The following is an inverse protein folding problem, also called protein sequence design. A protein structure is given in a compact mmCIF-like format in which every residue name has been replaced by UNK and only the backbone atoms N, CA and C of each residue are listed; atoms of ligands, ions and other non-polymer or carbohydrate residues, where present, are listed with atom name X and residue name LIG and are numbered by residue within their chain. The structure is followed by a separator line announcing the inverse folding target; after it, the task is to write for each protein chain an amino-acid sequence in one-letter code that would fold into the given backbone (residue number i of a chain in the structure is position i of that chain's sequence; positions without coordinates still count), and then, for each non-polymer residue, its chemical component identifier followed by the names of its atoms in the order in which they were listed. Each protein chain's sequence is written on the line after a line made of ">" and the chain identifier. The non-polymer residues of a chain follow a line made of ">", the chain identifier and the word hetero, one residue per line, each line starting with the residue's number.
data_IF_466320464041
#
_entry.id   IF_466320464041
#
_cell.length_a   1.000
_cell.length_b   1.000
_cell.length_c   1.000
_cell.angle_alpha   90.00
_cell.angle_beta   90.00
_cell.angle_gamma   90.00
#
_symmetry.space_group_name_H-M   'P 1'
#
loop_
_entity.id
_entity.type
_entity.pdbx_description
1 polymer ?
#
# COMPACT_ATOMS: atom_id res chain seq x y z
N UNK A 1 10.69 -44.78 -39.24
CA UNK A 1 9.49 -44.10 -38.77
C UNK A 1 9.02 -44.39 -37.78
N UNK A 2 9.42 -43.13 -36.63
CA UNK A 2 9.11 -43.89 -35.20
C UNK A 2 7.76 -43.50 -35.40
N UNK A 3 6.93 -44.16 -34.80
CA UNK A 3 5.52 -43.71 -34.35
C UNK A 3 5.28 -43.17 -32.97
N UNK A 4 4.91 -41.40 -32.35
CA UNK A 4 4.51 -40.64 -31.68
C UNK A 4 3.26 -41.63 -31.14
N UNK A 5 3.16 -42.22 -30.59
CA UNK A 5 2.02 -42.63 -29.66
C UNK A 5 1.62 -41.40 -28.78
N UNK A 6 0.29 -41.25 -28.21
CA UNK A 6 -0.43 -40.06 -26.99
C UNK A 6 0.39 -40.53 -25.56
N UNK A 7 0.78 -41.48 -25.85
CA UNK A 7 1.46 -41.68 -24.19
C UNK A 7 2.74 -41.12 -24.14
N UNK A 8 3.63 -40.88 -24.93
CA UNK A 8 4.92 -40.29 -24.91
C UNK A 8 4.48 -38.74 -25.19
N UNK A 9 3.17 -38.01 -25.51
CA UNK A 9 3.18 -36.78 -25.40
C UNK A 9 2.46 -36.24 -23.92
N UNK A 10 2.28 -37.50 -23.10
CA UNK A 10 1.43 -37.50 -21.89
C UNK A 10 2.54 -37.23 -20.70
N UNK A 11 3.84 -38.17 -21.16
CA UNK A 11 4.43 -37.77 -19.99
C UNK A 11 5.41 -36.59 -19.94
N UNK A 12 5.96 -35.85 -21.27
CA UNK A 12 6.72 -34.99 -21.63
C UNK A 12 6.42 -33.43 -21.16
N UNK A 13 4.54 -33.67 -20.99
CA UNK A 13 3.79 -32.40 -20.51
C UNK A 13 3.83 -32.53 -18.83
N UNK A 14 4.35 -33.59 -18.07
CA UNK A 14 4.39 -33.84 -17.00
C UNK A 14 6.02 -33.85 -16.16
N UNK A 15 7.04 -34.16 -17.06
CA UNK A 15 8.22 -33.48 -16.48
C UNK A 15 8.31 -31.81 -17.04
N UNK A 16 7.57 -31.21 -18.29
CA UNK A 16 8.04 -29.89 -18.52
C UNK A 16 7.33 -29.11 -17.19
N UNK A 17 6.02 -29.80 -16.25
CA UNK A 17 5.45 -28.97 -15.19
C UNK A 17 5.85 -28.76 -14.21
N UNK A 18 6.80 -30.20 -13.81
CA UNK A 18 7.76 -30.26 -12.65
C UNK A 18 8.86 -29.23 -13.24
N UNK A 19 9.40 -28.93 -14.27
CA UNK A 19 10.94 -28.24 -14.17
C UNK A 19 10.25 -26.32 -14.06
N UNK A 20 9.17 -25.87 -14.43
CA UNK A 20 8.47 -24.84 -13.38
C UNK A 20 8.26 -24.70 -12.45
N UNK A 21 8.78 -25.10 -11.38
CA UNK A 21 7.65 -24.88 -10.16
C UNK A 21 9.13 -24.70 -9.16
N UNK A 22 10.20 -24.89 -9.89
CA UNK A 22 11.91 -24.43 -8.79
C UNK A 22 11.94 -23.32 -9.50
N UNK A 23 11.73 -22.21 -10.00
CA UNK A 23 12.19 -20.91 -10.01
C UNK A 23 11.83 -20.26 -8.75
N UNK A 24 12.45 -20.61 -7.80
CA UNK A 24 12.45 -19.07 -6.71
C UNK A 24 13.40 -17.87 -8.01
N UNK A 25 12.58 -17.28 -7.58
CA UNK A 25 12.86 -16.34 -8.71
C UNK A 25 14.31 -15.64 -7.25
N UNK A 26 15.35 -15.78 -7.71
CA UNK A 26 16.77 -14.87 -6.71
C UNK A 26 16.17 -13.71 -7.19
N UNK A 27 15.58 -12.77 -5.55
CA UNK A 27 15.54 -11.94 -5.58
C UNK A 27 16.51 -10.44 -5.70
N UNK A 28 16.73 -9.55 -6.25
CA UNK A 28 17.82 -8.83 -6.68
C UNK A 28 17.93 -8.02 -5.85
N UNK A 29 19.22 -8.32 -5.49
CA UNK A 29 19.93 -7.22 -4.33
C UNK A 29 18.86 -5.71 -4.32
N UNK A 30 18.48 -5.88 -3.22
CA UNK A 30 17.76 -4.35 -2.84
C UNK A 30 18.31 -3.23 -2.80
N UNK A 31 19.16 -2.86 -4.20
CA UNK A 31 19.99 -1.42 -3.74
C UNK A 31 19.29 -0.43 -3.11
N UNK A 32 17.93 0.16 -3.22
CA UNK A 32 17.23 1.30 -2.79
C UNK A 32 15.75 0.65 -2.42
N UNK A 33 15.54 0.85 -1.28
CA UNK A 33 14.26 0.81 -0.21
C UNK A 33 13.28 2.18 -0.40
N UNK A 34 12.53 2.78 -1.12
CA UNK A 34 11.79 3.68 -1.31
C UNK A 34 10.07 3.51 -0.55
N UNK A 35 10.65 4.38 0.69
CA UNK A 35 9.19 4.23 1.47
C UNK A 35 8.12 5.54 0.75
N UNK A 36 6.87 5.55 0.37
CA UNK A 36 5.84 6.52 0.46
C UNK A 36 5.19 6.70 2.30
N UNK A 37 5.17 7.87 2.27
CA UNK A 37 4.86 8.35 3.59
C UNK A 37 4.03 9.45 3.06
N UNK A 38 3.04 10.17 4.23
CA UNK A 38 2.71 11.00 4.26
C UNK A 38 3.07 11.61 5.73
N UNK A 39 3.13 13.36 5.49
CA UNK A 39 3.78 14.49 7.01
C UNK A 39 3.05 14.09 7.76
N UNK A 40 2.98 12.77 8.85
CA UNK A 40 2.29 12.63 9.88
C UNK A 40 2.65 11.37 10.52
N UNK A 41 2.25 11.32 11.62
CA UNK A 41 2.52 9.82 12.72
C UNK A 41 3.68 9.31 12.28
N UNK A 42 4.00 8.15 12.75
CA UNK A 42 4.84 7.59 12.97
C UNK A 42 6.14 7.41 11.79
N UNK A 43 5.91 7.18 10.37
CA UNK A 43 7.11 8.05 9.27
C UNK A 43 7.57 8.29 9.53
N UNK A 44 7.11 9.96 10.12
CA UNK A 44 7.80 11.41 10.34
C UNK A 44 8.74 10.71 11.37
N UNK A 45 8.53 10.21 12.43
CA UNK A 45 9.65 10.06 13.31
C UNK A 45 10.70 8.77 12.90
N UNK A 46 9.93 8.01 12.50
CA UNK A 46 11.21 6.99 12.53
C UNK A 46 12.21 7.41 10.75
N UNK A 47 11.79 8.89 10.16
CA UNK A 47 12.90 9.54 8.72
C UNK A 47 13.65 10.33 9.56
N UNK A 48 12.90 10.93 11.13
CA UNK A 48 13.84 11.85 11.53
C UNK A 48 15.10 11.25 12.64
N UNK A 49 14.30 9.88 13.57
CA UNK A 49 15.52 8.98 13.68
C UNK A 49 16.26 8.47 12.78
N UNK A 50 16.05 8.57 11.26
CA UNK A 50 17.07 7.74 10.94
C UNK A 50 16.78 5.83 11.50
N UNK A 51 15.71 5.18 11.76
CA UNK A 51 15.28 4.47 12.42
C UNK A 51 15.74 3.27 11.42
N UNK A 52 14.74 3.31 10.33
CA UNK A 52 14.98 2.14 8.76
C UNK A 52 16.76 2.29 8.46
N UNK A 53 17.30 3.17 8.07
CA UNK A 53 18.95 3.70 7.81
C UNK A 53 19.44 2.74 8.14
N UNK A 54 19.71 3.08 9.32
CA UNK A 54 20.46 2.33 10.72
C UNK A 54 20.21 1.08 10.74
N UNK A 55 18.48 0.13 10.40
CA UNK A 55 18.85 -1.43 10.52
C UNK A 55 18.94 -1.89 9.07
N UNK A 56 19.08 -0.96 8.31
CA UNK A 56 19.80 -1.81 6.73
C UNK A 56 21.04 -1.22 6.05
N UNK A 57 21.71 -0.20 7.21
CA UNK A 57 23.15 0.00 6.82
C UNK A 57 24.00 -0.84 6.45
N UNK A 58 23.90 -2.54 7.44
CA UNK A 58 24.79 -3.13 7.23
C UNK A 58 24.78 -4.10 5.59
N UNK A 59 23.45 -3.95 5.48
CA UNK A 59 23.00 -4.39 4.36
C UNK A 59 23.24 -3.74 2.88
N UNK A 60 23.88 -2.50 2.69
CA UNK A 60 23.97 -1.69 2.09
C UNK A 60 23.05 -1.39 0.90
N UNK A 61 21.91 -1.01 1.55
CA UNK A 61 20.13 -0.60 1.28
C UNK A 61 20.66 0.59 1.13
N UNK A 62 20.35 1.78 0.47
CA UNK A 62 19.90 2.98 0.35
C UNK A 62 18.51 3.17 0.72
N UNK A 63 17.72 3.98 1.79
CA UNK A 63 16.49 4.36 1.67
C UNK A 63 15.99 5.46 1.42
N UNK A 64 15.05 5.52 0.65
CA UNK A 64 14.69 7.00 0.15
C UNK A 64 13.45 6.93 0.90
N UNK A 65 13.08 8.27 1.22
CA UNK A 65 11.57 8.85 1.59
C UNK A 65 10.76 9.74 0.51
N UNK A 66 9.49 9.63 -0.51
CA UNK A 66 8.52 9.51 -1.02
C UNK A 66 7.33 10.09 -0.29
N UNK A 67 7.66 11.45 -0.71
CA UNK A 67 6.35 12.30 0.28
C UNK A 67 4.76 12.31 -0.63
N UNK A 68 3.84 11.71 -0.24
CA UNK A 68 2.78 12.35 -1.12
C UNK A 68 1.17 12.92 -0.06
N UNK A 69 0.74 13.65 -0.48
CA UNK A 69 -0.58 14.56 -0.31
C UNK A 69 -1.37 13.76 0.22
N UNK A 70 -1.77 12.62 -0.36
CA UNK A 70 -3.04 11.95 0.16
C UNK A 70 -2.58 9.89 0.18
N UNK A 71 -3.83 9.10 0.42
CA UNK A 71 -3.33 7.68 0.38
C UNK A 71 -3.42 7.26 -1.00
N UNK A 72 -4.90 7.65 -1.74
CA UNK A 72 -4.65 7.26 -2.91
C UNK A 72 -3.49 7.40 -3.94
N UNK A 73 -2.75 8.51 -4.18
CA UNK A 73 -1.48 8.97 -5.09
C UNK A 73 -0.88 7.29 -4.38
N UNK A 74 -1.01 7.70 -3.49
CA UNK A 74 0.46 6.46 -2.56
C UNK A 74 0.05 4.81 -3.07
N UNK A 75 -1.18 4.92 -3.18
CA UNK A 75 -1.45 3.50 -3.45
C UNK A 75 -1.33 2.67 -4.86
N UNK A 76 -1.29 4.39 -5.51
CA UNK A 76 -0.99 4.17 -7.24
C UNK A 76 0.48 3.83 -7.29
N UNK A 77 0.93 4.93 -6.54
CA UNK A 77 2.75 4.86 -6.67
C UNK A 77 3.02 3.79 -6.32
N UNK A 78 2.63 2.40 -5.10
CA UNK A 78 2.61 1.52 -5.08
C UNK A 78 2.58 0.47 -5.77
N UNK A 79 1.47 0.27 -6.12
CA UNK A 79 0.91 -0.68 -7.21
C UNK A 79 1.50 -0.51 -8.67
N UNK A 80 2.23 0.46 -9.23
CA UNK A 80 3.21 0.96 -10.12
C UNK A 80 4.68 0.15 -9.84
N UNK A 81 4.83 -0.04 -8.42
CA UNK A 81 6.56 -0.09 -7.43
C UNK A 81 7.29 1.06 -7.88
N UNK A 82 6.43 2.36 -8.00
CA UNK A 82 7.04 3.63 -7.82
C UNK A 82 7.77 3.74 -6.17
N UNK A 83 7.22 2.78 -5.47
CA UNK A 83 7.69 3.32 -3.97
C UNK A 83 7.29 1.39 -3.40
N UNK A 84 8.27 1.04 -2.69
CA UNK A 84 8.34 -0.27 -2.01
C UNK A 84 7.53 -0.78 -1.19
N UNK A 85 7.42 0.44 -0.47
CA UNK A 85 6.40 0.42 0.85
C UNK A 85 6.10 1.48 1.15
N UNK A 86 4.07 1.76 1.88
CA UNK A 86 3.42 2.60 1.55
C UNK A 86 3.02 2.16 3.28
N UNK A 87 2.98 3.58 3.89
CA UNK A 87 2.41 3.94 4.79
C UNK A 87 1.32 4.86 4.74
N UNK A 88 -0.23 4.20 4.69
CA UNK A 88 -1.38 5.46 5.02
C UNK A 88 -2.40 5.00 5.31
N UNK A 89 -3.41 5.38 5.56
CA UNK A 89 -4.99 4.85 6.53
C UNK A 89 -5.34 3.63 5.46
N UNK A 90 -6.45 3.01 6.32
CA UNK A 90 -7.24 2.06 5.74
C UNK A 90 -8.00 1.87 4.61
N UNK A 91 -8.43 3.47 4.31
CA UNK A 91 -9.70 3.22 3.23
C UNK A 91 -8.91 3.11 1.90
N UNK A 92 -7.62 3.97 1.42
CA UNK A 92 -6.85 3.70 0.23
C UNK A 92 -6.57 2.35 -0.46
N UNK A 93 -5.65 1.89 0.64
CA UNK A 93 -5.57 0.34 -0.21
C UNK A 93 -6.66 -0.33 -0.25
N UNK A 94 -7.76 -0.66 0.41
CA UNK A 94 -8.88 -1.01 0.12
C UNK A 94 -9.59 -0.48 -1.21
N UNK A 95 -9.80 0.37 -1.01
CA UNK A 95 -10.06 1.16 -2.77
C UNK A 95 -9.58 0.86 -3.64
N UNK A 96 -7.85 0.91 -3.55
CA UNK A 96 -6.92 0.37 -4.74
C UNK A 96 -6.71 -1.05 -5.12
N UNK A 97 -7.02 -1.74 -4.12
CA UNK A 97 -7.35 -3.45 -4.42
C UNK A 97 -8.74 -3.88 -4.66
N UNK A 98 -10.33 -2.89 -4.31
CA UNK A 98 -10.77 -2.87 -4.86
C UNK A 98 -11.59 -2.72 -6.53
N UNK A 99 -10.32 -2.07 -7.47
CA UNK A 99 -9.76 -1.59 -8.21
C UNK A 99 -8.55 -2.56 -9.14
N UNK A 100 -8.16 -3.38 -8.06
CA UNK A 100 -7.23 -4.36 -9.12
C UNK A 100 -6.03 -3.65 -8.78
N UNK A 101 -5.55 -2.93 -7.84
CA UNK A 101 -4.42 -2.78 -7.28
C UNK A 101 -3.85 -4.36 -6.85
N UNK A 102 -2.48 -4.61 -7.31
CA UNK A 102 -1.55 -5.42 -6.63
C UNK A 102 -0.79 -5.44 -5.44
N UNK A 103 -1.47 -5.54 -4.08
CA UNK A 103 -0.58 -5.18 -3.15
C UNK A 103 -1.27 -5.82 -1.93
N UNK A 104 -0.23 -5.50 -1.21
CA UNK A 104 -0.56 -6.71 0.13
C UNK A 104 -0.37 -6.26 1.67
N UNK A 105 -0.64 -6.32 2.40
CA UNK A 105 -0.79 -5.52 3.95
C UNK A 105 0.11 -6.31 4.72
N UNK A 106 1.15 -5.51 5.11
CA UNK A 106 2.16 -5.69 5.76
C UNK A 106 2.29 -5.99 7.32
N UNK A 107 1.36 -5.13 7.51
CA UNK A 107 1.15 -4.48 9.01
C UNK A 107 0.13 -3.55 8.85
N UNK A 108 -0.62 -3.40 10.23
CA UNK A 108 -2.13 -2.81 10.82
C UNK A 108 -1.65 -2.14 12.28
N UNK A 109 -2.15 -0.95 12.79
CA UNK A 109 -2.36 -0.69 13.71
C UNK A 109 -3.81 -0.56 14.20
N UNK A 110 -3.95 -1.05 15.12
CA UNK A 110 -5.09 -0.39 15.74
C UNK A 110 -5.94 0.78 15.95
N UNK A 111 -7.09 1.00 15.42
CA UNK A 111 -7.41 2.57 15.34
C UNK A 111 -7.96 2.63 16.91
N UNK A 112 -7.40 3.95 17.00
CA UNK A 112 -7.68 4.91 18.67
C UNK A 112 -8.91 5.67 18.25
N UNK A 113 -9.84 5.77 17.33
CA UNK A 113 -10.54 6.44 17.07
C UNK A 113 -10.21 8.22 17.35
N UNK A 114 -9.33 8.52 17.46
CA UNK A 114 -9.72 9.90 17.87
C UNK A 114 -8.68 11.19 16.21
N UNK A 115 -8.21 9.62 15.43
CA UNK A 115 -7.41 10.52 14.45
C UNK A 115 -8.04 11.32 13.12
N UNK A 116 -9.47 11.72 13.62
CA UNK A 116 -10.19 12.33 12.31
C UNK A 116 -12.00 12.84 12.94
N UNK A 117 -11.76 14.06 12.25
CA UNK A 117 -12.63 15.14 12.62
C UNK A 117 -13.73 15.86 11.36
N UNK A 118 -14.84 16.52 12.08
CA UNK A 118 -15.27 17.64 10.78
C UNK A 118 -15.60 18.86 11.53
N UNK A 119 -14.20 20.10 10.53
CA UNK A 119 -14.44 20.70 10.53
C UNK A 119 -15.40 21.74 9.96
N UNK A 120 -15.99 22.84 10.52
CA UNK A 120 -16.95 23.82 10.02
C UNK A 120 -15.63 25.12 10.00
N UNK A 121 -16.63 26.10 9.43
CA UNK A 121 -16.16 27.73 9.71
C UNK A 121 -16.30 28.20 10.90
N UNK A 122 -15.15 29.13 11.20
CA UNK A 122 -15.15 29.61 12.69
C UNK A 122 -17.06 30.00 12.99
N UNK A 123 -17.49 30.97 12.08
CA UNK A 123 -18.69 31.55 12.70
C UNK A 123 -19.63 30.23 12.11
N UNK A 124 -19.82 29.21 11.79
CA UNK A 124 -20.96 28.29 11.72
C UNK A 124 -21.78 27.98 12.61
N UNK A 125 -23.17 27.72 12.36
CA UNK A 125 -24.34 27.30 13.37
C UNK A 125 -24.21 26.15 13.60
N UNK A 126 -23.11 25.37 12.98
CA UNK A 126 -23.24 23.72 12.97
C UNK A 126 -22.60 23.67 14.21
N UNK A 127 -22.73 22.95 15.51
CA UNK A 127 -22.83 22.94 17.10
C UNK A 127 -22.58 21.38 17.25
N UNK A 128 -23.34 20.50 16.13
CA UNK A 128 -23.89 19.18 16.70
C UNK A 128 -23.82 18.19 15.55
N UNK A 129 -23.33 17.17 15.43
CA UNK A 129 -23.90 15.90 14.45
C UNK A 129 -25.23 16.45 13.59
N UNK A 130 -26.45 16.53 14.55
CA UNK A 130 -27.57 16.70 14.18
C UNK A 130 -28.19 17.85 13.03
N UNK A 131 -27.03 18.52 13.02
CA UNK A 131 -26.49 20.17 12.57
C UNK A 131 -26.59 19.68 10.86
N UNK A 132 -25.67 18.82 10.56
CA UNK A 132 -25.52 18.27 9.45
C UNK A 132 -26.78 17.39 8.29
N UNK A 133 -27.95 16.79 9.19
CA UNK A 133 -28.71 17.09 8.54
C UNK A 133 -29.19 17.49 7.51
N UNK A 134 -29.31 17.24 6.51
CA UNK A 134 -29.44 17.68 4.85
C UNK A 134 -28.70 18.20 4.20
N UNK A 135 -27.57 18.55 5.10
CA UNK A 135 -26.42 19.36 4.41
C UNK A 135 -25.05 18.52 3.29
N UNK A 136 -24.39 19.38 2.66
CA UNK A 136 -23.19 18.48 2.10
C UNK A 136 -22.36 18.66 2.64
N UNK A 137 -21.34 17.33 3.20
CA UNK A 137 -20.21 17.53 3.71
C UNK A 137 -19.23 17.15 2.48
N UNK A 138 -17.54 17.68 2.80
CA UNK A 138 -16.66 17.78 1.58
C UNK A 138 -16.03 17.23 2.07
N UNK A 139 -15.66 15.64 1.32
CA UNK A 139 -14.51 14.55 1.50
C UNK A 139 -13.83 14.35 0.49
N UNK A 140 -12.34 13.81 0.33
CA UNK A 140 -11.55 13.17 -0.48
C UNK A 140 -12.00 11.66 -0.44
N UNK A 141 -12.55 11.49 -2.09
CA UNK A 141 -12.77 10.16 -2.92
C UNK A 141 -11.48 9.11 -2.15
N UNK A 142 -11.98 8.19 -1.80
CA UNK A 142 -10.85 6.85 -1.47
C UNK A 142 -9.79 7.32 -0.09
N UNK A 143 -10.19 8.56 0.34
CA UNK A 143 -8.96 8.66 1.98
C UNK A 143 -10.13 7.93 2.90
N UNK A 144 -9.09 8.38 4.09
CA UNK A 144 -9.80 7.60 5.73
C UNK A 144 -11.10 8.81 5.70
N UNK A 145 -11.31 9.88 5.52
CA UNK A 145 -12.42 11.21 5.31
C UNK A 145 -13.44 10.36 4.70
N UNK A 146 -13.57 9.69 3.96
CA UNK A 146 -14.28 8.91 3.23
C UNK A 146 -15.40 7.69 4.04
N UNK A 147 -14.97 7.41 4.91
CA UNK A 147 -15.05 6.32 6.49
C UNK A 147 -16.09 6.83 6.99
N UNK A 148 -15.74 8.40 7.37
CA UNK A 148 -16.69 9.60 8.37
C UNK A 148 -18.12 9.68 8.05
N UNK A 149 -18.21 9.55 6.76
CA UNK A 149 -19.62 10.02 5.81
C UNK A 149 -20.58 9.18 5.19
#
# INVERSE_FOLDING_TARGET
>A
MFNLTRRVFGLGLLVAATAAISFGAAADDLKAFNIGYQKTGLPVIARQQQIIEKALADKGVTVKWVEFTAGPPLVEALNVGAIDVGWTGDAPPIFGQSAGANIVYAAALPSNGEGEAIFVKPASPIQSLADLKGKRIGVGKGTSAHNLV
#
